data_IF_933294807044
#
_entry.id   IF_933294807044
#
_cell.length_a   1.000
_cell.length_b   1.000
_cell.length_c   1.000
_cell.angle_alpha   90.00
_cell.angle_beta   90.00
_cell.angle_gamma   90.00
#
_symmetry.space_group_name_H-M   'P 1'
#
loop_
_entity.id
_entity.type
_entity.pdbx_description
1 polymer ?
#
# COMPACT_ATOMS: atom_id res chain seq x y z
N UNK A 1 -7.54 -8.30 20.15
CA UNK A 1 -6.78 -6.86 19.01
C UNK A 1 -8.22 -6.27 18.62
N UNK A 2 -8.24 -5.11 18.95
CA UNK A 2 -9.18 -4.19 18.65
C UNK A 2 -9.32 -4.10 17.37
N UNK A 3 -10.84 -3.39 16.73
CA UNK A 3 -10.85 -3.75 15.36
C UNK A 3 -10.61 -2.51 14.47
N UNK A 4 -9.95 -1.57 15.40
CA UNK A 4 -9.41 -0.41 14.33
C UNK A 4 -7.50 -0.98 14.84
N UNK A 5 -7.34 -1.90 15.35
CA UNK A 5 -5.60 -2.58 14.81
C UNK A 5 -5.96 -3.16 14.23
N UNK A 6 -6.75 -4.11 13.74
CA UNK A 6 -6.84 -5.01 12.23
C UNK A 6 -6.73 -4.61 11.00
N UNK A 7 -7.56 -3.02 11.36
CA UNK A 7 -7.83 -2.29 9.65
C UNK A 7 -6.84 -1.71 9.57
N UNK A 8 -5.77 -1.18 10.84
CA UNK A 8 -4.57 -0.17 10.77
C UNK A 8 -3.71 -1.54 9.70
N UNK A 9 -3.27 -2.58 10.28
CA UNK A 9 -2.78 -3.54 10.03
C UNK A 9 -2.60 -3.87 8.79
N UNK A 10 -3.43 -4.31 7.76
CA UNK A 10 -4.37 -4.42 6.64
C UNK A 10 -3.62 -2.97 6.23
N UNK A 11 -4.22 -1.90 6.33
CA UNK A 11 -4.19 -0.90 5.52
C UNK A 11 -2.66 -0.56 5.01
N UNK A 12 -1.54 -0.48 6.56
CA UNK A 12 -0.39 -0.83 6.52
C UNK A 12 0.34 -2.16 5.27
N UNK A 13 0.14 -2.95 5.75
CA UNK A 13 0.44 -3.67 4.46
C UNK A 13 0.03 -3.89 3.51
N UNK A 14 -1.30 -3.31 2.99
CA UNK A 14 -1.32 -3.90 1.39
C UNK A 14 -1.05 -2.28 1.17
N UNK A 15 -0.75 -0.98 1.69
CA UNK A 15 0.09 0.00 1.01
C UNK A 15 1.73 -0.44 0.55
N UNK A 16 2.25 -1.45 1.49
CA UNK A 16 3.49 -1.51 1.55
C UNK A 16 3.76 -2.63 0.37
N UNK A 17 2.68 -3.93 0.14
CA UNK A 17 2.91 -4.48 -1.07
C UNK A 17 2.37 -3.49 -2.67
N UNK A 18 1.50 -2.33 -2.37
CA UNK A 18 1.20 -1.74 -3.44
C UNK A 18 2.57 -0.66 -3.98
N UNK A 19 3.00 -0.31 -3.07
CA UNK A 19 4.54 0.49 -3.32
C UNK A 19 5.45 -0.47 -3.73
N UNK A 20 6.16 -1.75 -3.18
CA UNK A 20 7.03 -2.72 -3.49
C UNK A 20 6.70 -2.80 -4.90
N UNK A 21 5.17 -3.42 -5.59
CA UNK A 21 4.63 -3.74 -6.52
C UNK A 21 4.90 -2.51 -7.95
N UNK A 22 4.80 -1.76 -7.49
CA UNK A 22 5.24 0.03 -8.10
C UNK A 22 3.86 0.55 -8.82
N UNK A 23 2.35 -0.24 -8.25
CA UNK A 23 1.50 0.62 -8.24
C UNK A 23 0.94 1.84 -7.54
N UNK A 24 0.20 1.95 -8.35
CA UNK A 24 -0.44 3.79 -8.03
C UNK A 24 -1.77 3.26 -7.37
N UNK A 25 -2.49 3.88 -6.25
CA UNK A 25 -3.55 3.43 -6.34
C UNK A 25 -4.40 3.06 -7.54
N UNK A 26 -4.60 3.90 -8.15
CA UNK A 26 -5.46 4.01 -9.46
C UNK A 26 -4.75 2.16 -10.07
N UNK A 27 -4.15 2.13 -10.62
CA UNK A 27 -3.72 0.71 -10.64
C UNK A 27 -4.02 -0.17 -9.96
N UNK A 28 -3.91 -0.39 -8.62
CA UNK A 28 -4.08 -1.84 -8.26
C UNK A 28 -5.50 -1.46 -8.19
N UNK A 29 -6.38 -0.69 -7.91
CA UNK A 29 -7.90 -0.27 -7.57
C UNK A 29 -8.51 -0.96 -9.36
N UNK A 30 -7.88 -1.28 -10.22
CA UNK A 30 -7.89 -1.58 -11.59
C UNK A 30 -8.49 -2.68 -11.33
N UNK A 31 -7.17 -3.39 -11.50
CA UNK A 31 -6.69 -4.51 -11.12
C UNK A 31 -7.52 -5.37 -10.03
N UNK A 32 -8.08 -4.75 -9.02
CA UNK A 32 -8.76 -5.59 -8.11
C UNK A 32 -10.18 -5.30 -8.27
N UNK A 33 -10.57 -4.27 -9.20
CA UNK A 33 -12.12 -3.97 -9.45
C UNK A 33 -12.21 -3.39 -8.80
N UNK A 34 -11.90 -2.10 -7.87
CA UNK A 34 -12.76 -1.30 -6.81
C UNK A 34 -12.33 -0.07 -7.16
N UNK A 35 -13.47 0.86 -6.99
CA UNK A 35 -13.01 2.56 -6.89
C UNK A 35 -11.72 2.46 -6.15
N UNK A 36 -11.45 4.31 -6.90
CA UNK A 36 -9.87 4.55 -6.24
C UNK A 36 -10.33 4.71 -4.81
N UNK A 37 -11.55 5.52 -4.65
CA UNK A 37 -11.84 6.19 -3.01
C UNK A 37 -12.26 4.95 -2.56
N UNK A 38 -12.58 3.58 -2.94
CA UNK A 38 -12.63 2.43 -1.16
C UNK A 38 -11.05 2.34 -1.44
N UNK A 39 -10.16 1.60 -2.16
CA UNK A 39 -8.51 1.52 -2.13
C UNK A 39 -8.43 2.76 -0.85
N UNK A 40 -8.94 3.76 -1.31
CA UNK A 40 -7.92 4.98 -0.57
C UNK A 40 -8.53 4.58 0.92
N UNK A 41 -9.72 4.45 1.03
CA UNK A 41 -10.06 4.25 2.75
C UNK A 41 -9.72 3.11 3.19
N UNK A 42 -9.24 1.85 2.52
CA UNK A 42 -8.75 0.86 3.19
C UNK A 42 -7.47 1.05 3.18
N UNK A 43 -6.83 1.68 2.60
CA UNK A 43 -5.43 2.48 2.93
C UNK A 43 -5.37 2.94 3.98
N UNK A 44 -6.21 3.68 4.42
CA UNK A 44 -6.36 5.00 5.59
C UNK A 44 -6.94 4.31 6.98
N UNK A 45 -7.26 3.01 6.73
CA UNK A 45 -7.84 2.42 7.97
C UNK A 45 -9.21 2.53 8.25
N UNK A 46 -10.00 3.44 7.38
CA UNK A 46 -11.10 3.82 7.67
C UNK A 46 -11.92 2.78 7.31
N UNK A 47 -11.75 1.43 6.21
CA UNK A 47 -12.98 0.64 5.21
C UNK A 47 -12.21 -0.31 5.77
N UNK A 48 -13.17 -1.69 6.02
CA UNK A 48 -12.23 -3.01 5.64
C UNK A 48 -13.06 -3.61 4.55
N UNK A 49 -12.18 -4.63 3.64
CA UNK A 49 -12.97 -4.91 2.48
C UNK A 49 -13.79 -5.68 3.20
N UNK A 50 -14.53 -7.05 1.91
CA UNK A 50 -15.39 -7.78 1.90
C UNK A 50 -14.14 -9.15 1.47
N UNK A 51 -14.64 -10.37 1.84
CA UNK A 51 -13.79 -11.79 1.65
C UNK A 51 -13.85 -11.11 0.01
N UNK A 52 -14.22 -11.46 -0.65
CA UNK A 52 -14.11 -11.26 -2.12
C UNK A 52 -13.44 -10.34 -2.57
N UNK A 53 -13.35 -8.83 -1.72
CA UNK A 53 -12.28 -7.65 -2.53
C UNK A 53 -11.15 -8.12 -1.88
N UNK A 54 -11.01 -8.80 -0.51
CA UNK A 54 -9.85 -8.99 -0.29
C UNK A 54 -9.01 -9.82 -1.23
N UNK A 55 -9.52 -11.17 -1.22
CA UNK A 55 -9.16 -12.27 -2.45
C UNK A 55 -8.85 -11.43 -3.57
N UNK A 56 -9.09 -10.36 -4.43
CA UNK A 56 -9.05 -9.63 -5.78
C UNK A 56 -7.76 -8.73 -5.20
N UNK A 57 -7.24 -8.49 -4.31
CA UNK A 57 -6.23 -7.41 -3.86
C UNK A 57 -5.09 -8.42 -3.45
N UNK A 58 -5.61 -9.52 -3.00
CA UNK A 58 -3.79 -10.66 -2.58
C UNK A 58 -3.52 -11.38 -3.89
N UNK A 59 -4.47 -11.36 -5.13
CA UNK A 59 -4.36 -11.94 -6.41
C UNK A 59 -3.38 -10.79 -7.15
N UNK A 60 -3.99 -9.87 -7.14
CA UNK A 60 -3.30 -8.21 -8.11
C UNK A 60 -1.90 -8.48 -7.38
N UNK A 61 -1.88 -8.56 -6.01
CA UNK A 61 -0.52 -7.75 -5.73
C UNK A 61 0.67 -9.29 -5.55
N UNK A 62 -0.14 -10.36 -5.78
CA UNK A 62 0.64 -11.60 -5.57
C UNK A 62 0.95 -12.09 -4.48
N UNK A 63 0.20 -11.83 -3.52
CA UNK A 63 0.70 -12.04 -1.72
C UNK A 63 -0.50 -13.29 -1.34
N UNK A 64 -0.02 -13.87 -0.29
CA UNK A 64 -0.68 -14.71 0.65
C UNK A 64 -1.91 -13.77 1.54
N UNK A 65 -2.76 -13.96 1.50
CA UNK A 65 -3.83 -13.33 2.85
C UNK A 65 -3.07 -13.56 3.93
N UNK A 66 -2.00 -13.97 4.36
CA UNK A 66 -1.76 -14.11 5.69
C UNK A 66 -0.25 -13.31 5.88
N UNK A 67 0.35 -12.62 4.76
CA UNK A 67 1.28 -11.68 4.39
C UNK A 67 0.19 -10.46 4.67
N UNK A 68 -0.77 -10.13 4.44
CA UNK A 68 -1.30 -8.79 4.65
C UNK A 68 -1.44 -8.71 6.24
N UNK A 69 -1.80 -9.61 7.09
CA UNK A 69 -1.83 -9.35 8.17
C UNK A 69 -0.96 -9.82 9.00
N UNK A 70 0.43 -9.75 8.83
CA UNK A 70 1.87 -9.72 9.51
C UNK A 70 1.88 -8.47 10.27
N UNK A 71 1.78 -8.50 11.49
CA UNK A 71 2.05 -6.83 11.80
C UNK A 71 3.17 -6.31 11.53
N UNK A 72 4.03 -7.22 12.07
CA UNK A 72 5.61 -6.66 12.32
C UNK A 72 6.58 -6.37 10.75
N UNK A 73 5.54 -6.99 9.98
CA UNK A 73 6.71 -6.98 8.79
C UNK A 73 5.79 -5.38 8.46
N UNK A 74 5.17 -4.55 8.04
CA UNK A 74 4.12 -3.67 7.82
C UNK A 74 4.89 -2.57 8.56
N UNK A 75 5.11 -2.55 9.81
CA UNK A 75 5.56 -1.83 10.51
C UNK A 75 6.80 -0.97 10.47
N UNK A 76 7.64 -2.01 10.25
CA UNK A 76 9.59 -1.93 10.25
C UNK A 76 9.74 -1.35 8.37
N UNK A 77 8.85 -2.19 7.91
CA UNK A 77 9.44 -2.08 6.08
C UNK A 77 8.87 -0.28 5.67
N UNK A 78 7.27 -0.47 6.30
CA UNK A 78 6.54 0.56 5.92
C UNK A 78 7.61 1.91 6.21
N UNK A 79 8.35 2.16 7.32
CA UNK A 79 9.27 3.08 7.92
C UNK A 79 10.23 3.26 7.47
N UNK A 80 11.23 2.09 6.90
CA UNK A 80 12.24 2.22 6.00
C UNK A 80 12.03 2.47 4.70
N UNK A 81 10.92 2.78 4.40
CA UNK A 81 10.38 2.53 2.50
C UNK A 81 9.94 4.04 2.48
N UNK A 82 9.45 4.80 3.60
CA UNK A 82 9.11 6.05 3.52
C UNK A 82 9.93 6.91 4.38
N UNK A 83 11.53 6.50 4.76
CA UNK A 83 12.67 6.83 4.89
C UNK A 83 13.37 7.37 3.38
N UNK A 84 13.61 5.85 2.93
CA UNK A 84 13.93 6.00 1.44
C UNK A 84 13.45 6.92 0.92
N UNK A 85 12.37 6.73 0.62
CA UNK A 85 11.11 7.74 0.06
C UNK A 85 11.52 9.15 0.56
N UNK A 86 12.04 9.78 1.41
CA UNK A 86 12.41 11.14 1.84
C UNK A 86 13.82 11.60 1.17
N UNK A 87 14.50 10.68 1.73
CA UNK A 87 16.18 10.69 1.00
C UNK A 87 15.97 11.01 -0.36
N UNK A 88 15.21 10.24 -1.29
CA UNK A 88 15.24 10.20 -2.77
C UNK A 88 14.74 11.63 -3.13
N UNK A 89 14.02 11.89 -2.80
CA UNK A 89 13.27 13.54 -2.83
C UNK A 89 14.14 14.55 -2.85
N UNK A 90 14.82 14.25 -0.92
CA UNK A 90 15.80 15.29 -0.96
C UNK A 90 17.01 15.66 -1.93
N UNK A 91 17.50 14.10 -2.03
CA UNK A 91 18.81 14.37 -2.65
C UNK A 91 18.60 14.51 -4.10
N UNK A 92 17.27 13.95 -4.79
CA UNK A 92 17.17 14.31 -6.19
C UNK A 92 16.07 15.42 -6.48
N UNK A 93 16.24 16.15 -6.05
CA UNK A 93 15.19 17.50 -5.98
C UNK A 93 15.36 18.13 -7.10
N UNK A 94 16.37 18.66 -7.93
CA UNK A 94 16.71 19.18 -8.95
C UNK A 94 16.65 18.00 -10.23
N UNK A 95 16.95 16.49 -10.18
CA UNK A 95 17.11 15.81 -10.92
C UNK A 95 15.80 14.82 -11.44
N UNK A 96 15.60 14.03 -10.81
CA UNK A 96 14.41 13.14 -10.94
C UNK A 96 12.64 12.87 -9.96
N UNK A 97 12.93 13.94 -9.84
CA UNK A 97 11.89 14.50 -8.68
C UNK A 97 9.96 13.50 -9.24
N UNK A 98 10.34 13.79 -10.67
CA UNK A 98 9.06 13.76 -11.29
C UNK A 98 9.17 12.11 -11.58
N UNK A 99 10.26 11.76 -11.94
CA UNK A 99 10.28 9.91 -11.70
C UNK A 99 10.34 9.57 -10.64
N UNK A 100 11.12 10.02 -9.29
CA UNK A 100 10.58 9.54 -8.10
C UNK A 100 8.87 9.66 -7.70
N UNK A 101 8.50 10.49 -7.98
CA UNK A 101 7.03 10.61 -7.56
C UNK A 101 6.17 9.31 -8.25
N UNK A 102 6.59 9.31 -9.89
CA UNK A 102 5.84 8.10 -10.48
C UNK A 102 6.18 6.70 -9.96
N UNK A 103 7.66 6.27 -9.60
CA UNK A 103 7.80 5.57 -9.13
C UNK A 103 7.17 5.07 -7.44
N UNK A 104 7.19 6.03 -6.98
CA UNK A 104 6.70 5.72 -4.85
C UNK A 104 5.54 6.16 -4.93
N UNK A 105 5.03 7.57 -5.48
CA UNK A 105 3.87 7.94 -5.33
C UNK A 105 2.36 7.47 -6.24
N UNK A 106 2.88 7.34 -7.47
CA UNK A 106 2.50 6.58 -8.82
C UNK A 106 1.40 7.45 -9.23
#
# INVERSE_FOLDING_TARGET
MLTQEIKDILANNLKYFRIQRQFSQAQLAEKANISVTFLSNIERGKMFPKVETLSRLTESLNVGVHELFQPDLASENNKEMMNRLSEDITKNVNLALSDVFKLYLG
#
